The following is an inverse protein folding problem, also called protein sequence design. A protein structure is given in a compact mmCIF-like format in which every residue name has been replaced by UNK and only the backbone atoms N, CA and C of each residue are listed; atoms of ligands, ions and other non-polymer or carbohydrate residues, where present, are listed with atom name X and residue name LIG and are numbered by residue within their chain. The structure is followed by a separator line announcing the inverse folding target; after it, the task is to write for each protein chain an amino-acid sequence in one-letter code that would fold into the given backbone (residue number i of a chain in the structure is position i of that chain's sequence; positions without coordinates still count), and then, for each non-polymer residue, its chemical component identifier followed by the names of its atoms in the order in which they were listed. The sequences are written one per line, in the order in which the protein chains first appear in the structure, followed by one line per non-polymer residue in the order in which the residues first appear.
data_IF_370871348126
#
_entry.id   IF_370871348126
#
_cell.length_a   1.000
_cell.length_b   1.000
_cell.length_c   1.000
_cell.angle_alpha   90.00
_cell.angle_beta   90.00
_cell.angle_gamma   90.00
#
_symmetry.space_group_name_H-M   'P 1'
#
loop_
_entity.id
_entity.type
_entity.pdbx_description
1 polymer ?
#
# COMPACT_ATOMS: atom_id res chain seq x y z
N UNK A 1 46.30 9.59 10.08
CA UNK A 1 45.33 8.89 8.80
C UNK A 1 44.28 9.00 9.28
N UNK A 2 43.54 10.21 9.62
CA UNK A 2 41.98 10.12 10.04
C UNK A 2 41.25 11.61 9.31
N UNK A 3 41.76 11.92 8.45
CA UNK A 3 41.61 13.37 7.80
C UNK A 3 40.66 13.01 6.28
N UNK A 4 40.95 11.16 6.18
CA UNK A 4 39.92 10.82 4.59
C UNK A 4 38.70 10.25 5.38
N UNK A 5 38.68 9.93 6.49
CA UNK A 5 37.43 9.54 7.25
C UNK A 5 36.27 10.27 7.40
N UNK A 6 36.22 11.17 6.93
CA UNK A 6 35.09 12.13 7.03
C UNK A 6 33.87 11.93 6.65
N UNK A 7 32.86 11.18 7.83
CA UNK A 7 31.41 10.78 7.70
C UNK A 7 30.97 12.11 7.38
N UNK A 8 30.37 11.95 6.66
CA UNK A 8 29.12 12.62 6.08
C UNK A 8 27.91 12.81 7.14
N UNK A 9 28.14 14.69 7.32
CA UNK A 9 27.23 15.33 8.59
C UNK A 9 25.51 15.21 8.57
N UNK A 10 25.18 14.82 7.25
CA UNK A 10 23.84 14.63 6.60
C UNK A 10 23.15 13.52 6.23
N UNK A 11 24.00 12.00 6.30
CA UNK A 11 23.37 11.14 5.88
C UNK A 11 24.01 9.92 7.02
N UNK A 12 23.14 9.40 7.76
CA UNK A 12 23.44 8.13 8.70
C UNK A 12 23.80 7.04 7.32
N UNK A 13 25.05 6.26 8.21
CA UNK A 13 25.47 5.09 7.63
C UNK A 13 24.41 3.71 7.23
N UNK A 14 24.27 3.16 5.60
CA UNK A 14 23.41 2.60 5.22
C UNK A 14 22.81 1.30 6.29
N UNK A 15 23.97 0.96 7.25
CA UNK A 15 23.70 0.09 8.01
C UNK A 15 23.22 0.20 9.47
N UNK A 16 23.31 1.73 9.57
CA UNK A 16 22.68 2.27 11.08
C UNK A 16 21.49 2.95 10.34
N UNK A 17 20.70 3.38 9.72
CA UNK A 17 20.04 4.71 9.01
C UNK A 17 18.77 4.30 10.14
N UNK A 18 18.57 3.06 10.70
CA UNK A 18 16.99 2.94 11.29
C UNK A 18 17.81 1.91 12.35
N UNK A 19 17.71 2.51 14.16
CA UNK A 19 18.15 1.71 14.87
C UNK A 19 17.23 2.16 16.24
N UNK A 20 16.00 2.81 16.20
CA UNK A 20 15.18 3.21 17.21
C UNK A 20 14.30 2.72 16.84
N UNK A 21 12.94 2.59 17.75
CA UNK A 21 11.94 2.69 16.87
C UNK A 21 11.69 4.04 16.80
N UNK A 22 11.48 5.19 16.95
CA UNK A 22 11.44 6.71 16.59
C UNK A 22 11.99 6.22 15.20
N UNK A 23 13.02 6.38 14.93
CA UNK A 23 13.50 6.18 13.22
C UNK A 23 12.63 5.54 12.64
N UNK A 24 12.49 4.22 12.72
CA UNK A 24 11.11 3.00 12.34
C UNK A 24 9.98 4.13 12.00
N UNK A 25 9.18 4.69 12.93
CA UNK A 25 8.06 5.76 12.62
C UNK A 25 8.28 6.69 12.09
N UNK A 26 9.68 7.16 11.51
CA UNK A 26 9.89 8.60 10.49
C UNK A 26 10.01 7.76 9.44
N UNK A 27 10.42 6.68 9.25
CA UNK A 27 10.31 5.60 8.01
C UNK A 27 8.86 5.39 7.37
N UNK A 28 8.41 5.05 8.20
CA UNK A 28 6.85 4.90 8.35
C UNK A 28 5.83 5.88 8.10
N UNK A 29 6.05 7.03 8.37
CA UNK A 29 5.82 8.20 7.98
C UNK A 29 5.84 8.70 6.43
N UNK A 30 7.16 8.40 6.03
CA UNK A 30 7.59 8.78 4.63
C UNK A 30 7.23 7.72 3.97
N UNK A 31 6.75 6.50 4.19
CA UNK A 31 6.10 5.66 3.55
C UNK A 31 4.59 6.23 2.89
N UNK A 32 3.92 6.34 4.31
CA UNK A 32 2.54 7.21 4.24
C UNK A 32 2.53 8.29 3.37
N UNK A 33 3.82 9.24 3.35
CA UNK A 33 3.76 10.54 2.36
C UNK A 33 3.76 9.94 0.89
N UNK A 34 4.33 9.05 0.76
CA UNK A 34 4.41 8.64 -0.67
C UNK A 34 3.22 7.89 -1.36
N UNK A 35 2.26 7.05 -0.61
CA UNK A 35 1.19 7.08 -0.82
C UNK A 35 0.08 8.07 -1.14
N UNK A 36 0.32 9.27 -0.75
CA UNK A 36 -0.55 10.37 -0.97
C UNK A 36 0.16 11.21 -2.28
N UNK A 37 1.11 10.69 -2.70
CA UNK A 37 1.55 11.20 -4.45
C UNK A 37 0.47 10.91 -5.09
N UNK A 38 0.91 12.58 -6.35
CA UNK A 38 -0.80 12.70 -7.25
C UNK A 38 0.08 11.42 -8.06
N UNK A 39 0.77 10.80 -8.34
CA UNK A 39 1.21 9.53 -8.87
C UNK A 39 0.74 8.31 -7.92
N UNK A 40 -0.42 8.39 -6.92
CA UNK A 40 -0.42 7.10 -6.45
C UNK A 40 -1.89 8.09 -5.72
N UNK A 41 -2.65 7.61 -4.98
CA UNK A 41 -3.94 7.66 -4.38
C UNK A 41 -4.19 9.23 -4.12
N UNK A 42 -3.42 10.21 -3.76
CA UNK A 42 -3.01 11.91 -4.23
C UNK A 42 -3.75 12.04 -5.33
N UNK A 43 -4.30 11.13 -6.49
CA UNK A 43 -4.92 11.55 -7.93
C UNK A 43 -4.90 10.48 -8.75
N UNK A 44 -4.28 9.94 -9.05
CA UNK A 44 -4.15 8.84 -10.51
C UNK A 44 -4.97 7.73 -10.14
N UNK A 45 -4.55 7.10 -9.05
CA UNK A 45 -5.41 5.96 -8.41
C UNK A 45 -7.01 6.07 -8.20
N UNK A 46 -7.65 7.07 -8.00
CA UNK A 46 -8.69 7.80 -8.25
C UNK A 46 -9.30 8.06 -9.24
N UNK A 47 -8.60 8.86 -10.30
CA UNK A 47 -9.14 8.81 -11.23
C UNK A 47 -8.87 8.21 -12.63
N UNK A 48 -8.22 6.85 -12.42
CA UNK A 48 -8.05 5.70 -13.27
C UNK A 48 -8.40 5.47 -13.59
N UNK A 49 -9.66 4.98 -12.56
CA UNK A 49 -10.70 4.08 -12.82
C UNK A 49 -12.03 4.75 -13.41
N UNK A 50 -12.30 5.54 -12.89
CA UNK A 50 -13.45 6.99 -13.36
C UNK A 50 -13.25 7.26 -14.96
N UNK A 51 -12.04 7.67 -15.18
CA UNK A 51 -11.96 7.56 -16.60
C UNK A 51 -12.30 6.43 -17.63
N UNK A 52 -11.38 5.28 -17.01
CA UNK A 52 -11.98 3.90 -18.39
C UNK A 52 -12.97 3.85 -17.93
N UNK A 53 -14.02 4.04 -16.99
CA UNK A 53 -15.16 3.42 -16.26
C UNK A 53 -16.06 4.30 -17.45
N UNK A 54 -15.74 5.18 -17.70
CA UNK A 54 -16.76 5.99 -18.52
C UNK A 54 -17.58 6.79 -17.35
N UNK A 55 -17.41 7.57 -16.17
CA UNK A 55 -17.64 8.29 -15.33
C UNK A 55 -17.70 9.55 -15.39
N UNK A 56 -16.15 9.78 -16.25
CA UNK A 56 -15.64 11.09 -16.33
C UNK A 56 -15.76 11.03 -17.99
N UNK A 57 -16.47 12.37 -18.44
CA UNK A 57 -16.19 12.88 -19.48
C UNK A 57 -15.03 14.00 -20.15
N UNK A 58 -14.46 13.83 -20.32
CA UNK A 58 -13.30 14.59 -21.39
C UNK A 58 -13.40 15.81 -21.94
N UNK A 59 -14.11 17.06 -21.65
CA UNK A 59 -14.21 18.13 -22.63
C UNK A 59 -13.18 18.01 -23.64
N UNK A 60 -11.76 17.97 -23.36
CA UNK A 60 -10.92 18.60 -24.03
C UNK A 60 -9.39 17.53 -24.14
N UNK A 61 -9.71 16.91 -25.24
CA UNK A 61 -8.35 15.77 -25.28
C UNK A 61 -7.07 16.56 -25.27
N UNK A 62 -6.39 16.43 -24.08
CA UNK A 62 -5.14 17.13 -23.62
C UNK A 62 -4.08 15.93 -23.43
N UNK A 63 -2.53 16.22 -23.46
CA UNK A 63 -1.96 15.45 -23.65
C UNK A 63 -1.38 14.36 -22.52
N UNK A 64 -1.75 14.17 -21.81
CA UNK A 64 -1.17 13.40 -20.45
C UNK A 64 -2.37 12.06 -20.30
N UNK A 65 -3.91 12.44 -20.01
CA UNK A 65 -5.01 11.62 -19.90
C UNK A 65 -5.87 10.65 -20.73
N UNK A 66 -5.69 11.46 -22.14
CA UNK A 66 -6.58 10.86 -23.22
C UNK A 66 -6.34 9.36 -23.84
N UNK A 67 -4.84 8.93 -23.22
CA UNK A 67 -4.79 7.45 -23.86
C UNK A 67 -5.91 6.58 -22.97
N UNK A 68 -6.18 7.21 -21.30
CA UNK A 68 -6.91 6.08 -20.47
C UNK A 68 -8.21 6.31 -21.07
N UNK A 69 -9.41 7.75 -21.61
CA UNK A 69 -10.33 7.59 -22.40
C UNK A 69 -10.52 6.82 -23.17
N UNK A 70 -9.65 7.01 -24.20
CA UNK A 70 -9.67 6.21 -25.51
C UNK A 70 -9.13 5.00 -25.95
N UNK A 71 -8.60 4.48 -24.22
CA UNK A 71 -7.79 3.18 -24.53
C UNK A 71 -6.74 3.27 -25.76
N UNK A 72 -6.48 4.03 -25.88
CA UNK A 72 -5.07 4.45 -26.79
C UNK A 72 -3.77 4.17 -25.79
N UNK A 73 -3.42 2.85 -25.36
CA UNK A 73 -2.30 2.67 -24.81
C UNK A 73 -1.12 2.60 -25.42
N UNK A 74 -0.15 3.09 -25.70
CA UNK A 74 1.19 3.17 -26.37
C UNK A 74 2.01 2.34 -25.24
N UNK A 75 3.22 1.79 -25.74
CA UNK A 75 4.40 1.80 -24.75
C UNK A 75 5.36 2.14 -24.50
N UNK A 76 5.07 3.18 -25.55
CA UNK A 76 6.40 4.27 -25.53
C UNK A 76 5.81 5.80 -24.59
N UNK A 77 4.19 5.78 -24.42
CA UNK A 77 3.34 6.76 -24.06
C UNK A 77 4.07 6.46 -22.40
N UNK A 78 4.56 7.69 -22.13
CA UNK A 78 4.94 7.53 -20.49
C UNK A 78 3.80 7.56 -19.60
N UNK A 79 2.90 8.32 -19.47
CA UNK A 79 1.35 8.98 -18.98
C UNK A 79 1.40 8.10 -17.64
N UNK A 80 2.00 6.95 -17.47
CA UNK A 80 1.78 5.95 -16.08
C UNK A 80 2.83 5.36 -15.80
N UNK A 81 4.02 5.54 -15.91
CA UNK A 81 5.34 4.90 -15.83
C UNK A 81 5.49 5.35 -14.36
N UNK A 82 5.73 6.61 -13.78
CA UNK A 82 5.29 7.09 -12.58
C UNK A 82 4.63 6.67 -11.94
N UNK A 83 3.72 5.85 -12.28
CA UNK A 83 2.86 5.50 -11.28
C UNK A 83 3.04 3.80 -10.83
N UNK A 84 4.02 3.48 -12.23
CA UNK A 84 4.28 1.69 -11.67
C UNK A 84 5.31 2.29 -10.33
N UNK A 85 6.23 3.26 -11.10
CA UNK A 85 7.66 3.30 -10.39
C UNK A 85 7.46 3.87 -8.97
N UNK A 86 6.21 4.61 -8.17
CA UNK A 86 5.70 5.17 -7.23
C UNK A 86 5.24 3.66 -6.54
N UNK A 87 4.58 3.26 -7.39
CA UNK A 87 4.14 1.73 -6.03
C UNK A 87 5.50 0.79 -6.01
N UNK A 88 6.15 0.95 -6.56
CA UNK A 88 7.38 0.10 -6.02
C UNK A 88 8.30 0.60 -5.24
N UNK A 89 8.34 1.59 -5.46
CA UNK A 89 8.93 2.94 -4.42
C UNK A 89 8.25 2.45 -2.88
N UNK A 90 7.17 2.23 -2.95
CA UNK A 90 6.21 2.20 -1.39
C UNK A 90 6.76 0.51 -1.04
N UNK A 91 6.37 0.15 -2.07
CA UNK A 91 6.97 -1.65 -1.75
C UNK A 91 9.02 -1.22 -0.92
N UNK A 92 9.47 -0.91 -1.84
CA UNK A 92 10.72 -1.01 -1.01
C UNK A 92 10.93 0.23 0.46
N UNK A 93 10.06 1.24 0.34
CA UNK A 93 9.86 1.50 1.55
C UNK A 93 9.45 0.70 2.83
N UNK A 94 8.42 -0.15 2.27
CA UNK A 94 7.78 -0.99 3.21
C UNK A 94 9.03 -2.21 3.41
N UNK A 95 9.70 -2.34 2.91
CA UNK A 95 10.59 -3.75 2.81
C UNK A 95 11.91 -3.04 3.50
N UNK A 96 12.41 -2.31 3.60
CA UNK A 96 13.39 -0.86 4.30
C UNK A 96 12.45 -1.31 5.89
N UNK A 97 11.81 -0.89 6.17
CA UNK A 97 11.13 -1.39 7.58
C UNK A 97 11.02 -2.45 8.35
N UNK A 98 10.68 -3.33 7.09
CA UNK A 98 10.23 -4.90 7.38
C UNK A 98 11.83 -5.36 7.49
N UNK A 99 13.21 -5.14 6.65
CA UNK A 99 14.12 -5.68 6.52
C UNK A 99 14.64 -5.50 8.24
N UNK A 100 14.88 -4.04 8.59
CA UNK A 100 15.41 -3.81 10.15
C UNK A 100 14.81 -4.38 10.99
N UNK A 101 13.87 -4.14 11.00
CA UNK A 101 12.96 -5.10 12.29
C UNK A 101 13.24 -6.66 12.24
N UNK A 102 12.97 -7.46 10.91
CA UNK A 102 13.75 -8.40 10.78
C UNK A 102 15.51 -8.82 11.03
N UNK A 103 15.51 -8.17 11.04
CA UNK A 103 17.41 -7.92 11.44
C UNK A 103 17.90 -7.55 12.73
N UNK A 104 16.39 -7.59 13.47
CA UNK A 104 16.89 -6.97 14.84
C UNK A 104 17.95 -5.59 14.95
N UNK A 105 18.01 -4.74 13.93
CA UNK A 105 18.35 -3.54 13.96
C UNK A 105 17.75 -2.48 14.77
N UNK A 106 16.32 -2.77 14.93
CA UNK A 106 15.73 -1.79 15.65
C UNK A 106 15.30 -2.17 16.96
N UNK A 107 16.25 -1.26 17.69
CA UNK A 107 16.43 -1.87 19.63
C UNK A 107 15.00 -1.42 20.18
N UNK A 108 14.54 -2.21 21.17
CA UNK A 108 13.28 -1.47 21.66
C UNK A 108 14.13 -1.98 23.15
N UNK A 109 13.69 -1.18 24.31
CA UNK A 109 14.22 -0.83 25.93
C UNK A 109 12.56 -0.76 26.36
N UNK A 110 11.47 -0.87 26.10
CA UNK A 110 10.34 -1.31 27.01
C UNK A 110 9.48 -2.23 26.52
N UNK A 111 8.11 -2.90 27.09
CA UNK A 111 7.14 -3.18 26.30
C UNK A 111 6.48 -2.34 26.01
N UNK A 112 6.29 -0.90 25.66
CA UNK A 112 5.71 -0.03 24.96
C UNK A 112 6.17 -0.13 23.62
N UNK A 113 7.61 0.28 23.78
CA UNK A 113 8.30 0.14 22.31
C UNK A 113 8.11 -1.02 21.21
N UNK A 114 8.03 -1.90 22.31
CA UNK A 114 7.99 -3.25 21.22
C UNK A 114 6.52 -3.31 20.70
N UNK A 115 5.75 -3.07 21.51
CA UNK A 115 3.69 -3.21 21.33
C UNK A 115 4.03 -1.75 19.98
N UNK A 116 4.63 -0.79 19.84
CA UNK A 116 4.94 0.35 18.83
C UNK A 116 5.76 -0.82 17.97
N UNK A 117 6.50 -0.94 17.68
CA UNK A 117 7.46 -1.60 16.87
C UNK A 117 6.48 -2.47 16.10
N UNK A 118 5.56 -3.38 16.64
CA UNK A 118 4.75 -4.15 15.77
C UNK A 118 4.06 -3.71 15.41
N UNK A 119 3.41 -2.85 15.89
CA UNK A 119 2.15 -1.75 14.65
C UNK A 119 2.71 -1.36 13.60
N UNK A 120 4.27 -0.70 13.93
CA UNK A 120 4.99 -0.26 12.54
C UNK A 120 4.89 -1.72 11.89
N UNK A 121 5.33 -2.45 12.07
CA UNK A 121 5.41 -3.58 10.90
C UNK A 121 4.39 -4.09 10.67
N UNK A 122 3.04 -4.40 11.38
CA UNK A 122 1.67 -4.51 10.78
C UNK A 122 1.57 -3.32 9.66
N UNK A 123 2.02 -2.41 9.74
CA UNK A 123 1.58 -1.06 9.24
C UNK A 123 2.19 -1.23 7.60
N UNK A 124 3.72 -1.27 8.09
CA UNK A 124 4.57 -1.52 6.74
C UNK A 124 4.10 -2.61 5.76
N UNK A 125 3.76 -4.35 6.77
CA UNK A 125 2.82 -5.07 5.85
C UNK A 125 1.83 -4.92 5.10
N UNK A 126 0.68 -3.99 5.49
CA UNK A 126 -0.53 -3.94 4.95
C UNK A 126 -0.24 -3.01 3.79
N UNK A 127 0.70 -1.94 3.64
CA UNK A 127 0.87 -1.04 2.73
C UNK A 127 1.60 -1.56 1.40
N UNK A 128 2.49 -2.28 1.87
CA UNK A 128 3.45 -3.62 1.49
C UNK A 128 1.71 -4.56 0.12
N UNK A 129 1.34 -4.88 0.89
CA UNK A 129 0.20 -5.44 0.39
C UNK A 129 -0.89 -4.61 -0.11
N UNK A 130 -1.31 -3.96 -0.11
CA UNK A 130 -2.04 -2.37 -0.76
C UNK A 130 -1.19 -2.62 -2.26
N UNK A 131 0.26 -1.84 -2.43
CA UNK A 131 0.74 -1.84 -3.09
C UNK A 131 1.02 -2.66 -4.85
N UNK A 132 1.21 -4.02 -3.91
CA UNK A 132 1.20 -5.41 -4.73
C UNK A 132 -0.24 -5.81 -4.84
N UNK A 133 -1.17 -5.20 -4.67
CA UNK A 133 -2.43 -5.29 -4.58
C UNK A 133 -3.01 -4.68 -6.13
N UNK A 134 -2.87 -3.03 -5.85
CA UNK A 134 -3.18 -2.12 -6.68
C UNK A 134 -2.51 -2.42 -7.85
N UNK A 135 -0.59 -2.68 -7.75
CA UNK A 135 0.01 -3.36 -9.07
C UNK A 135 -0.62 -4.41 -9.83
N UNK A 136 -1.00 -5.52 -9.47
CA UNK A 136 -1.48 -6.65 -10.09
C UNK A 136 -3.09 -6.12 -10.60
N UNK A 137 -3.97 -5.36 -9.73
CA UNK A 137 -4.87 -5.08 -10.38
C UNK A 137 -5.00 -4.25 -11.70
N UNK A 138 -4.07 -3.22 -11.75
CA UNK A 138 -3.46 -2.00 -12.73
C UNK A 138 -2.95 -3.21 -14.29
N UNK A 139 -2.09 -3.75 -13.75
CA UNK A 139 -0.95 -4.47 -14.98
C UNK A 139 -1.50 -6.00 -15.08
N UNK A 140 -1.59 -6.73 -14.29
CA UNK A 140 -1.95 -7.75 -14.30
C UNK A 140 -3.48 -7.70 -15.26
N UNK A 141 -3.86 -9.70 -15.44
CA UNK A 141 -4.77 -10.19 -15.42
C UNK A 141 -6.14 -10.02 -14.64
N UNK A 142 -7.29 -10.20 -14.79
CA UNK A 142 -8.36 -10.40 -13.61
C UNK A 142 -8.08 -12.19 -13.15
N UNK A 143 -8.01 -11.83 -11.60
CA UNK A 143 -7.85 -13.21 -11.23
C UNK A 143 -9.22 -14.39 -11.87
N UNK A 144 -10.27 -14.25 -11.88
CA UNK A 144 -10.88 -15.45 -12.00
C UNK A 144 -11.40 -15.36 -13.89
N UNK A 145 -9.97 -15.16 -14.60
CA UNK A 145 -9.88 -15.03 -15.94
C UNK A 145 -9.52 -16.62 -16.06
N UNK A 146 -8.52 -16.88 -15.08
CA UNK A 146 -7.80 -18.30 -15.48
C UNK A 146 -7.20 -18.93 -14.19
N UNK A 147 -8.02 -18.05 -13.10
CA UNK A 147 -7.79 -18.67 -11.81
C UNK A 147 -6.20 -18.34 -11.06
N UNK A 148 -6.21 -16.95 -11.67
CA UNK A 148 -4.74 -16.50 -11.32
C UNK A 148 -3.41 -17.05 -12.58
N UNK A 149 -3.49 -17.82 -13.20
CA UNK A 149 -2.61 -18.38 -13.96
C UNK A 149 -1.75 -17.70 -14.68
N UNK A 150 -2.64 -16.55 -15.08
CA UNK A 150 -1.52 -15.31 -16.01
C UNK A 150 -0.91 -14.64 -15.30
N UNK A 151 -0.05 -14.02 -15.96
CA UNK A 151 1.26 -12.99 -15.64
C UNK A 151 0.65 -11.58 -14.87
N UNK A 152 1.05 -11.56 -13.40
CA UNK A 152 0.79 -10.43 -12.69
C UNK A 152 1.78 -9.70 -12.84
N UNK A 153 2.40 -9.16 -11.85
CA UNK A 153 3.25 -8.37 -11.26
C UNK A 153 4.51 -8.88 -10.40
N UNK A 154 6.23 -8.08 -10.76
CA UNK A 154 6.87 -8.72 -10.01
C UNK A 154 6.67 -9.14 -8.43
N UNK A 155 7.02 -10.14 -7.43
CA UNK A 155 6.68 -9.70 -5.98
C UNK A 155 7.95 -9.80 -5.65
N UNK A 156 7.80 -8.56 -4.74
CA UNK A 156 9.18 -7.56 -4.22
C UNK A 156 8.87 -7.59 -2.62
N UNK A 157 9.47 -8.65 -1.98
CA UNK A 157 9.37 -9.24 -0.76
C UNK A 157 10.78 -8.60 0.29
N UNK A 158 11.76 -8.15 -0.10
CA UNK A 158 13.15 -7.80 0.41
C UNK A 158 13.74 -6.52 -0.42
N UNK A 159 14.50 -5.84 0.34
CA UNK A 159 15.74 -4.50 -0.74
C UNK A 159 16.15 -5.52 -1.87
N UNK A 160 16.29 -5.61 -2.91
CA UNK A 160 16.68 -5.83 -4.16
C UNK A 160 17.75 -5.00 -4.47
N UNK A 161 18.82 -5.76 -5.17
CA UNK A 161 19.98 -5.23 -5.66
C UNK A 161 20.14 -3.78 -6.86
N UNK A 162 20.42 -2.78 -6.95
CA UNK A 162 19.70 -1.59 -7.74
C UNK A 162 19.60 -2.29 -9.25
N UNK A 163 20.80 -3.39 -9.85
CA UNK A 163 20.46 -3.87 -10.51
C UNK A 163 19.81 -5.22 -11.06
N UNK A 164 19.17 -5.38 -10.33
CA UNK A 164 18.07 -6.82 -10.29
C UNK A 164 17.35 -6.54 -10.97
N UNK A 165 16.79 -7.65 -11.90
CA UNK A 165 15.70 -7.25 -13.05
C UNK A 165 14.27 -8.39 -12.76
N UNK A 166 13.57 -8.43 -11.42
CA UNK A 166 12.65 -9.38 -11.04
C UNK A 166 11.82 -9.81 -12.20
N UNK A 167 11.54 -11.22 -12.36
CA UNK A 167 10.72 -11.54 -13.58
C UNK A 167 8.90 -11.28 -12.68
N UNK A 168 8.13 -11.37 -13.38
CA UNK A 168 6.87 -11.35 -13.33
C UNK A 168 6.59 -12.62 -12.77
N UNK A 169 5.48 -12.39 -11.95
CA UNK A 169 4.83 -13.30 -10.72
C UNK A 169 3.77 -13.81 -12.07
N UNK A 170 2.86 -15.09 -11.55
CA UNK A 170 1.65 -15.37 -11.70
C UNK A 170 0.77 -14.38 -11.04
N UNK A 171 -0.59 -13.62 -11.25
CA UNK A 171 -1.71 -13.56 -10.64
C UNK A 171 -1.87 -14.08 -9.06
N UNK A 172 -1.93 -14.96 -9.42
CA UNK A 172 -1.91 -16.58 -8.04
C UNK A 172 -1.10 -16.16 -6.84
N UNK A 173 0.47 -16.29 -7.23
CA UNK A 173 1.31 -16.13 -6.13
C UNK A 173 1.46 -14.59 -6.17
N UNK A 174 1.08 -13.72 -6.90
CA UNK A 174 0.73 -12.32 -6.39
C UNK A 174 0.26 -11.96 -5.11
N UNK A 175 -1.83 -12.66 -5.14
CA UNK A 175 -2.75 -12.67 -4.42
C UNK A 175 -2.11 -13.36 -3.25
N UNK A 176 -1.04 -14.49 -3.10
CA UNK A 176 -1.09 -15.48 -2.34
C UNK A 176 -0.03 -14.35 -1.20
N UNK A 177 0.84 -13.64 -1.33
CA UNK A 177 2.10 -12.70 -0.91
C UNK A 177 1.37 -11.46 -0.62
N UNK A 178 0.06 -11.17 -1.20
CA UNK A 178 -1.00 -10.10 -0.24
C UNK A 178 -1.39 -10.54 0.81
N UNK A 179 -2.01 -11.72 0.69
CA UNK A 179 -3.24 -12.60 1.63
C UNK A 179 -1.94 -13.19 2.95
N UNK A 180 -0.84 -13.36 2.78
CA UNK A 180 0.39 -13.65 3.69
C UNK A 180 0.97 -11.86 4.26
N UNK A 181 1.02 -11.18 3.56
CA UNK A 181 1.24 -10.04 4.18
C UNK A 181 -0.08 -9.44 5.57
N UNK A 182 -1.06 -9.02 4.73
CA UNK A 182 -2.30 -8.99 5.02
C UNK A 182 -2.49 -9.64 6.32
N UNK A 183 -2.32 -11.03 6.25
CA UNK A 183 -2.89 -12.04 7.41
C UNK A 183 -1.89 -11.82 8.62
N UNK A 184 -0.50 -11.63 8.55
CA UNK A 184 0.32 -11.34 8.99
C UNK A 184 0.28 -10.03 10.04
N UNK A 185 -0.26 -8.96 9.35
CA UNK A 185 -0.44 -7.55 9.67
C UNK A 185 -1.74 -7.00 10.87
N UNK A 186 -2.44 -8.53 10.64
CA UNK A 186 -3.65 -8.22 11.35
C UNK A 186 -3.56 -8.45 12.91
N UNK A 187 -2.73 -9.21 13.19
CA UNK A 187 -2.71 -9.28 14.90
C UNK A 187 -1.81 -8.66 15.21
N UNK A 188 -0.72 -7.20 14.66
CA UNK A 188 0.15 -6.80 14.87
C UNK A 188 -0.57 -5.19 15.17
N UNK A 189 -1.69 -4.91 14.59
CA UNK A 189 -2.14 -3.51 14.32
C UNK A 189 -3.29 -3.73 15.75
N UNK A 190 -3.41 -2.55 16.43
CA UNK A 190 -4.40 -2.07 16.97
C UNK A 190 -5.70 -1.88 15.91
N UNK A 191 -6.75 -2.63 17.24
CA UNK A 191 -8.32 -1.71 17.06
C UNK A 191 -8.78 -0.69 17.23
N UNK A 192 -8.35 0.08 17.83
CA UNK A 192 -8.68 1.03 17.91
C UNK A 192 -8.63 1.99 16.96
N UNK A 193 -9.52 2.97 16.70
CA UNK A 193 -9.57 4.32 15.75
C UNK A 193 -8.27 4.76 15.44
N UNK A 194 -7.93 5.75 14.70
CA UNK A 194 -7.22 6.23 14.64
C UNK A 194 -6.63 7.50 13.15
N UNK A 195 -7.21 8.50 13.14
CA UNK A 195 -6.64 9.30 12.16
C UNK A 195 -5.49 8.85 11.67
N UNK A 196 -5.42 9.24 10.11
CA UNK A 196 -3.74 9.45 9.07
C UNK A 196 -3.33 7.80 9.10
N UNK A 197 -3.40 6.55 10.28
CA UNK A 197 -2.60 5.38 10.27
C UNK A 197 -3.64 4.28 10.19
N UNK A 198 -3.54 3.37 9.41
CA UNK A 198 -4.31 2.15 9.08
C UNK A 198 -4.27 1.36 10.41
N UNK A 199 -5.18 0.79 10.97
CA UNK A 199 -5.67 -0.14 11.93
C UNK A 199 -6.16 -1.48 11.94
N UNK A 200 -6.20 -2.25 12.45
CA UNK A 200 -6.51 -3.71 12.04
C UNK A 200 -7.84 -3.95 11.52
N UNK A 201 -8.86 -3.23 11.35
CA UNK A 201 -9.88 -3.40 10.56
C UNK A 201 -9.73 -2.82 9.00
N UNK A 202 -8.94 -1.74 9.13
CA UNK A 202 -8.48 -0.88 7.88
C UNK A 202 -7.90 -2.41 6.99
N UNK A 203 -7.28 -3.28 7.32
CA UNK A 203 -6.14 -4.29 7.05
C UNK A 203 -7.42 -5.48 6.56
N UNK A 204 -8.22 -6.00 7.69
CA UNK A 204 -9.42 -6.90 7.50
C UNK A 204 -10.25 -6.27 6.47
N UNK A 205 -10.70 -5.03 6.17
CA UNK A 205 -11.59 -4.42 4.63
C UNK A 205 -10.45 -4.35 3.92
N UNK A 206 -9.43 -4.50 3.28
CA UNK A 206 -8.45 -4.74 2.35
C UNK A 206 -8.58 -6.05 1.92
N UNK A 207 -8.35 -7.40 3.19
CA UNK A 207 -8.25 -8.62 2.86
C UNK A 207 -9.26 -8.78 2.07
N UNK A 208 -10.99 -8.51 2.87
CA UNK A 208 -12.05 -8.75 2.10
C UNK A 208 -12.33 -8.17 0.68
N UNK A 209 -11.65 -7.06 0.68
CA UNK A 209 -11.48 -6.82 -1.28
C UNK A 209 -11.02 -7.53 -1.48
N UNK A 210 -9.37 -8.19 -1.63
CA UNK A 210 -8.52 -9.01 -2.03
C UNK A 210 -9.39 -10.31 -2.30
N UNK A 211 -9.81 -10.98 -1.01
CA UNK A 211 -10.90 -12.12 -1.77
C UNK A 211 -12.26 -11.91 -2.54
N UNK A 212 -12.75 -11.01 -2.56
CA UNK A 212 -13.67 -10.41 -3.32
C UNK A 212 -13.10 -10.42 -4.49
N UNK A 213 -12.15 -10.00 -5.00
CA UNK A 213 -11.50 -9.59 -6.49
C UNK A 213 -10.53 -11.61 -6.95
N UNK A 214 -10.40 -12.04 -5.67
CA UNK A 214 -10.08 -13.55 -6.09
C UNK A 214 -11.33 -14.43 -6.11
N UNK A 215 -12.33 -14.23 -6.25
CA UNK A 215 -13.65 -15.32 -6.00
C UNK A 215 -13.69 -15.58 -4.80
N UNK A 216 -12.92 -15.47 -3.83
CA UNK A 216 -13.20 -16.12 -2.62
C UNK A 216 -14.63 -15.86 -2.10
N UNK A 217 -15.84 -15.96 -2.16
CA UNK A 217 -16.48 -14.91 -1.62
C UNK A 217 -16.56 -15.52 -0.26
N UNK A 218 -16.48 -16.73 0.04
CA UNK A 218 -16.97 -16.91 1.46
C UNK A 218 -15.81 -16.42 2.78
N UNK A 219 -14.91 -16.40 2.00
CA UNK A 219 -13.68 -15.71 3.01
C UNK A 219 -14.47 -14.21 3.16
N UNK A 220 -14.26 -13.69 1.44
CA UNK A 220 -14.88 -12.10 1.60
C UNK A 220 -15.91 -11.33 2.56
N UNK A 221 -17.25 -12.25 2.65
CA UNK A 221 -18.09 -11.94 3.52
C UNK A 221 -17.88 -12.50 4.70
N UNK A 222 -17.26 -13.46 5.10
CA UNK A 222 -16.79 -13.37 6.77
C UNK A 222 -16.16 -12.35 7.37
N UNK A 223 -14.93 -11.86 6.20
CA UNK A 223 -14.09 -10.81 7.09
C UNK A 223 -14.69 -9.48 6.74
N UNK A 224 -15.52 -9.43 6.00
CA UNK A 224 -16.57 -8.26 5.65
C UNK A 224 -17.07 -7.46 6.80
N UNK A 225 -18.25 -9.09 6.92
CA UNK A 225 -19.06 -9.17 8.46
C UNK A 225 -18.62 -8.85 9.58
N UNK A 226 -17.19 -9.57 9.70
CA UNK A 226 -16.69 -9.13 11.00
C UNK A 226 -16.69 -7.48 10.89
N UNK A 227 -16.37 -6.55 9.81
CA UNK A 227 -15.62 -5.65 9.85
C UNK A 227 -16.93 -4.72 10.37
N UNK A 228 -18.28 -4.98 9.52
CA UNK A 228 -19.48 -4.62 9.88
C UNK A 228 -19.47 -3.98 11.51
N UNK A 229 -19.64 -5.62 11.71
CA UNK A 229 -20.42 -6.03 12.80
C UNK A 229 -19.55 -6.10 14.51
N UNK A 230 -18.16 -5.56 13.87
CA UNK A 230 -17.40 -6.19 15.56
C UNK A 230 -16.00 -4.64 15.05
N UNK A 231 -16.14 -3.52 13.69
CA UNK A 231 -15.06 -2.63 13.84
C UNK A 231 -15.66 -1.47 14.08
N UNK A 232 -16.79 -1.05 14.49
CA UNK A 232 -17.75 -0.24 15.21
C UNK A 232 -17.45 1.39 14.47
N UNK A 233 -17.90 0.84 13.22
CA UNK A 233 -18.04 1.98 12.37
C UNK A 233 -19.36 1.73 11.83
N UNK A 234 -19.86 3.08 11.21
CA UNK A 234 -21.33 3.25 11.40
C UNK A 234 -21.42 4.05 9.81
N UNK A 235 -22.00 3.51 8.58
CA UNK A 235 -22.42 4.72 7.82
C UNK A 235 -23.40 5.94 8.00
N UNK A 236 -22.53 6.96 7.09
CA UNK A 236 -23.08 8.38 7.06
C UNK A 236 -24.83 8.25 7.23
N UNK A 237 -25.68 8.98 7.79
CA UNK A 237 -26.83 9.51 7.46
C UNK A 237 -27.08 9.95 6.08
N UNK A 238 -28.11 10.11 5.46
CA UNK A 238 -28.52 10.82 3.86
C UNK A 238 -28.44 11.72 4.56
N UNK A 239 -28.58 12.52 5.42
CA UNK A 239 -28.41 13.69 6.23
C UNK A 239 -27.05 14.23 6.37
N UNK A 240 -26.17 13.45 7.02
CA UNK A 240 -25.12 13.98 7.53
C UNK A 240 -23.88 13.85 6.26
N UNK A 241 -24.30 13.15 4.69
CA UNK A 241 -23.22 12.60 4.03
C UNK A 241 -22.88 13.53 3.41
N UNK A 242 -23.38 14.75 3.22
CA UNK A 242 -23.07 16.06 1.96
C UNK A 242 -21.96 17.11 3.38
N UNK A 243 -22.29 16.95 4.86
CA UNK A 243 -21.69 17.90 5.31
C UNK A 243 -20.39 16.76 6.14
N UNK A 244 -20.29 15.58 6.04
CA UNK A 244 -18.73 14.73 6.07
C UNK A 244 -17.78 15.28 4.77
N UNK A 245 -17.93 15.75 4.05
CA UNK A 245 -17.10 15.87 3.25
C UNK A 245 -16.48 17.41 3.04
N UNK A 246 -17.11 18.18 4.40
CA UNK A 246 -16.54 19.48 4.91
C UNK A 246 -15.64 19.11 5.75
N UNK A 247 -15.69 17.87 6.50
CA UNK A 247 -14.76 18.12 7.56
C UNK A 247 -13.21 17.37 7.08
N UNK A 248 -12.52 18.00 7.52
CA UNK A 248 -10.70 17.42 7.37
C UNK A 248 -10.81 16.17 7.71
N UNK A 249 -11.32 16.01 8.70
CA UNK A 249 -10.79 14.69 9.65
C UNK A 249 -11.78 13.87 9.72
N UNK A 250 -13.29 13.54 8.28
CA UNK A 250 -14.44 12.85 8.42
C UNK A 250 -14.31 12.22 10.12
N UNK A 251 -15.58 12.92 10.79
CA UNK A 251 -16.02 11.94 12.07
C UNK A 251 -17.14 10.76 11.82
N UNK A 252 -15.44 10.04 11.59
CA UNK A 252 -16.81 8.56 11.56
C UNK A 252 -16.77 8.43 12.95
N UNK A 253 -17.59 8.88 13.09
CA UNK A 253 -18.29 8.25 14.82
C UNK A 253 -18.53 6.88 15.10
#
# INVERSE_FOLDING_TARGET
DGFLNVKPSTSKESGKSMSTVSDAQVALNGTYRRLTSSNYYGRRMLTYGDMKGGDFGVPTLGISDDALYTFAHEKDRNNYYSFWATLYDVILQSNNILTNIANGNVITSSTAEATTLNDIKGQALMIRALAHFDLCRLYGYPYLKDNGASWGVPVVTSILDPFAKPVRNTVAEVYTQIILDLNAAIPLLPTAKRLGNMNQWAAKALLARVYLYKGDWTNAYNTAKNVIESGGYTLYSNTNWVGSWAQPNGSES
#
